data_IF_537919169190
#
_entry.id   IF_537919169190
#
_cell.length_a   1.000
_cell.length_b   1.000
_cell.length_c   1.000
_cell.angle_alpha   90.00
_cell.angle_beta   90.00
_cell.angle_gamma   90.00
#
_symmetry.space_group_name_H-M   'P 1'
#
loop_
_entity.id
_entity.type
_entity.pdbx_description
1 polymer ?
#
# COMPACT_ATOMS: atom_id res chain seq x y z
N UNK A 1 15.70 1.57 -8.31
CA UNK A 1 14.77 0.86 -7.67
C UNK A 1 13.75 1.61 -7.00
N UNK A 2 12.49 1.43 -6.82
CA UNK A 2 11.82 2.24 -5.82
C UNK A 2 11.00 0.77 -5.01
N UNK A 3 10.96 1.06 -4.09
CA UNK A 3 9.61 -0.35 -3.31
C UNK A 3 8.36 0.73 -2.94
N UNK A 4 7.23 0.39 -2.95
CA UNK A 4 6.40 0.49 -2.10
C UNK A 4 5.45 -1.07 -1.49
N UNK A 5 4.58 -0.79 -0.94
CA UNK A 5 3.43 -1.79 -0.65
C UNK A 5 2.39 -1.78 0.31
N UNK A 6 1.44 -2.20 0.81
CA UNK A 6 0.41 -2.68 1.26
C UNK A 6 -0.32 -4.09 1.67
N UNK A 7 -1.56 -3.83 2.02
CA UNK A 7 -2.47 -4.71 1.80
C UNK A 7 -3.43 -5.00 0.62
N UNK A 8 -3.94 -3.49 0.39
CA UNK A 8 -4.43 -3.24 -1.35
C UNK A 8 -5.89 -4.49 -1.54
N UNK A 9 -6.11 -4.33 -0.58
CA UNK A 9 -7.83 -5.05 -0.27
C UNK A 9 -8.88 -4.36 -0.85
N UNK A 10 -9.04 -3.16 -0.71
CA UNK A 10 -10.28 -2.50 -1.21
C UNK A 10 -9.20 -0.99 -1.81
N UNK A 11 -9.19 -1.28 -3.31
CA UNK A 11 -8.15 -0.38 -4.17
C UNK A 11 -9.37 1.29 -3.74
N UNK A 12 -8.29 2.39 -3.65
CA UNK A 12 -9.02 3.86 -3.66
C UNK A 12 -8.10 4.59 -4.27
N UNK A 13 -8.28 5.77 -3.87
CA UNK A 13 -7.68 6.84 -4.53
C UNK A 13 -6.68 7.20 -3.69
N UNK A 14 -6.01 7.26 -2.23
CA UNK A 14 -4.92 6.50 -1.37
C UNK A 14 -3.49 5.75 -2.42
N UNK A 15 -4.54 4.50 -2.49
CA UNK A 15 -3.26 3.46 -3.42
C UNK A 15 -3.10 4.34 -4.57
N UNK A 16 -3.56 5.11 -5.41
CA UNK A 16 -3.36 5.06 -6.84
C UNK A 16 -2.31 6.53 -6.34
N UNK A 17 -2.82 7.18 -5.27
CA UNK A 17 -1.83 8.29 -4.96
C UNK A 17 -0.27 7.84 -5.18
N UNK A 18 -0.33 6.88 -3.87
CA UNK A 18 1.04 6.33 -3.78
C UNK A 18 1.78 5.20 -4.93
N UNK A 19 1.35 4.83 -5.59
CA UNK A 19 1.77 4.41 -6.99
C UNK A 19 1.71 5.21 -7.65
N UNK A 20 1.46 6.04 -8.23
CA UNK A 20 1.56 7.59 -8.72
C UNK A 20 3.17 8.43 -8.53
N UNK A 21 3.15 8.06 -7.13
CA UNK A 21 4.52 8.91 -6.20
C UNK A 21 5.52 7.58 -6.55
N UNK A 22 5.03 6.62 -6.61
CA UNK A 22 6.38 5.44 -6.87
C UNK A 22 6.90 5.09 -8.68
N UNK A 23 5.54 5.30 -9.46
CA UNK A 23 5.94 5.58 -10.92
C UNK A 23 6.87 6.57 -11.03
N UNK A 24 6.95 7.88 -10.90
CA UNK A 24 7.32 9.31 -10.96
C UNK A 24 8.89 9.34 -10.57
N UNK A 25 8.98 7.98 -9.21
CA UNK A 25 10.09 8.42 -8.58
C UNK A 25 11.42 7.28 -9.10
N UNK A 26 10.57 6.38 -9.80
CA UNK A 26 11.55 5.10 -10.19
C UNK A 26 11.49 4.12 -11.52
N UNK A 27 11.91 4.10 -12.31
CA UNK A 27 11.91 3.54 -13.73
C UNK A 27 11.56 1.84 -13.23
N UNK A 28 12.12 1.18 -11.90
CA UNK A 28 11.51 0.03 -12.10
C UNK A 28 10.68 0.26 -10.43
N UNK A 29 9.62 -0.04 -10.59
CA UNK A 29 8.84 -0.27 -8.91
C UNK A 29 8.71 -1.58 -8.72
N UNK A 30 8.80 -2.14 -7.29
CA UNK A 30 8.04 -3.62 -6.70
C UNK A 30 7.58 -3.21 -5.97
N UNK A 31 6.58 -3.96 -6.07
CA UNK A 31 5.43 -3.66 -5.33
C UNK A 31 5.00 -4.79 -4.45
N UNK A 32 4.93 -4.72 -3.22
CA UNK A 32 4.94 -5.45 -1.93
C UNK A 32 3.67 -5.60 -1.54
N UNK A 33 2.56 -6.68 -1.67
CA UNK A 33 1.23 -7.29 -1.45
C UNK A 33 1.46 -7.97 0.40
N UNK A 34 0.69 -7.52 0.85
CA UNK A 34 0.77 -8.44 2.19
C UNK A 34 0.09 -10.20 1.81
N UNK A 35 0.93 -11.25 2.21
CA UNK A 35 0.29 -12.36 2.25
C UNK A 35 -1.32 -12.41 3.14
N UNK A 36 -1.92 -13.04 3.17
CA UNK A 36 -3.37 -13.55 3.99
C UNK A 36 -2.98 -13.56 5.42
N UNK A 37 -2.15 -14.71 5.56
CA UNK A 37 -1.32 -14.30 7.09
C UNK A 37 -1.00 -13.37 7.95
N UNK A 38 -0.08 -12.66 6.91
CA UNK A 38 0.31 -11.32 7.59
C UNK A 38 -0.18 -10.47 7.41
N UNK A 39 -1.42 -10.10 6.51
CA UNK A 39 -2.40 -8.97 6.71
C UNK A 39 -3.35 -9.15 7.82
N UNK A 40 -3.47 -10.71 8.51
CA UNK A 40 -4.45 -11.24 9.29
C UNK A 40 -3.77 -10.68 10.41
N UNK A 41 -2.08 -11.19 10.85
CA UNK A 41 -1.74 -10.92 11.95
C UNK A 41 -1.69 -9.53 12.41
N UNK A 42 -1.45 -8.67 11.24
CA UNK A 42 -0.93 -6.92 11.31
C UNK A 42 -2.20 -6.24 11.71
N UNK A 43 -3.48 -6.86 11.18
CA UNK A 43 -4.97 -5.90 11.07
C UNK A 43 -5.58 -6.92 12.20
N UNK A 44 -5.14 -6.92 13.02
CA UNK A 44 -6.31 -7.66 14.58
C UNK A 44 -7.61 -8.34 14.33
N UNK A 45 -7.24 -9.34 12.87
CA UNK A 45 -8.43 -10.05 12.36
C UNK A 45 -9.62 -9.49 11.70
N UNK A 46 -9.07 -8.25 11.18
CA UNK A 46 -9.74 -7.67 10.16
C UNK A 46 -10.42 -8.75 8.49
N UNK A 47 -11.25 -9.10 8.85
CA UNK A 47 -11.45 -10.28 7.65
C UNK A 47 -11.36 -9.00 6.22
N UNK A 48 -10.27 -9.69 5.32
CA UNK A 48 -10.26 -9.10 4.21
C UNK A 48 -11.24 -9.42 3.52
N UNK A 49 -11.64 -8.81 2.47
CA UNK A 49 -12.61 -8.55 1.57
C UNK A 49 -11.97 -9.70 0.70
N UNK A 50 -10.94 -9.35 -0.01
CA UNK A 50 -10.20 -10.46 -1.28
C UNK A 50 -8.80 -10.82 -0.36
N UNK A 51 -8.51 -12.19 -1.07
CA UNK A 51 -7.85 -13.21 -0.93
C UNK A 51 -6.58 -12.65 -1.80
N UNK A 52 -5.13 -13.26 -1.09
CA UNK A 52 -4.04 -12.54 -1.79
C UNK A 52 -3.88 -12.32 -3.20
N UNK A 53 -4.55 -13.19 -4.32
CA UNK A 53 -4.39 -13.61 -6.01
C UNK A 53 -5.67 -13.06 -6.08
N UNK A 54 -6.67 -12.35 -5.81
CA UNK A 54 -7.40 -11.09 -6.11
C UNK A 54 -7.03 -10.62 -5.91
N UNK A 55 -6.34 -9.99 -4.92
CA UNK A 55 -5.71 -8.69 -4.77
C UNK A 55 -4.63 -8.26 -5.48
N UNK A 56 -4.04 -9.37 -5.73
CA UNK A 56 -3.21 -9.26 -7.24
C UNK A 56 -3.68 -9.14 -8.54
N UNK A 57 -4.50 -9.42 -8.67
CA UNK A 57 -5.31 -9.10 -10.18
C UNK A 57 -5.75 -7.71 -10.33
N UNK A 58 -6.46 -7.36 -8.86
CA UNK A 58 -7.27 -6.15 -8.79
C UNK A 58 -5.89 -4.95 -8.59
N UNK A 59 -4.80 -5.54 -8.64
CA UNK A 59 -4.35 -4.43 -8.46
C UNK A 59 -3.36 -3.84 -9.85
N UNK A 60 -3.45 -5.44 -10.51
CA UNK A 60 -2.85 -5.22 -11.58
C UNK A 60 -3.64 -4.61 -12.85
N UNK A 61 -5.04 -4.97 -12.60
CA UNK A 61 -5.79 -4.24 -13.68
C UNK A 61 -5.91 -2.50 -13.54
N UNK A 62 -6.16 -2.23 -12.41
CA UNK A 62 -6.11 -1.14 -11.98
C UNK A 62 -4.38 -0.35 -12.37
N UNK A 63 -3.39 -1.25 -12.18
CA UNK A 63 -2.20 -0.47 -12.91
C UNK A 63 -1.96 -0.09 -14.21
N UNK A 64 -2.55 -0.87 -14.89
CA UNK A 64 -2.98 -1.13 -16.08
C UNK A 64 -3.81 -0.57 -16.90
N UNK A 65 -4.85 -0.29 -16.25
CA UNK A 65 -6.08 0.83 -16.57
C UNK A 65 -5.50 2.26 -16.21
N UNK A 66 -4.48 2.81 -15.39
CA UNK A 66 -4.20 3.80 -15.37
C UNK A 66 -2.79 4.59 -15.69
N UNK A 67 -2.32 3.77 -15.61
CA UNK A 67 -0.52 3.87 -15.70
C UNK A 67 -0.14 3.48 -16.88
N UNK A 68 -1.21 2.37 -17.70
CA UNK A 68 -0.23 1.33 -19.07
C UNK A 68 0.71 0.93 -19.02
N UNK A 69 1.61 0.64 -19.92
CA UNK A 69 3.33 -0.20 -19.53
C UNK A 69 3.70 0.46 -19.19
N UNK A 70 4.06 -0.07 -17.65
CA UNK A 70 5.21 0.32 -16.22
C UNK A 70 5.51 -0.52 -16.03
N UNK A 71 7.02 -0.19 -15.62
CA UNK A 71 7.76 -1.35 -15.08
C UNK A 71 8.42 -1.63 -13.66
N UNK A 72 7.06 -2.76 -13.32
CA UNK A 72 7.28 -3.17 -12.02
C UNK A 72 7.30 -4.78 -11.61
N UNK A 73 7.36 -4.95 -10.67
CA UNK A 73 7.20 -6.43 -9.61
C UNK A 73 6.42 -6.69 -8.94
N UNK A 74 5.81 -7.50 -8.46
CA UNK A 74 5.00 -7.87 -7.65
C UNK A 74 5.67 -8.71 -6.68
N UNK A 75 6.06 -8.48 -5.01
CA UNK A 75 6.28 -8.87 -4.27
C UNK A 75 5.41 -9.59 -3.40
N UNK A 76 5.75 -11.06 -2.83
CA UNK A 76 4.57 -11.44 -1.26
C UNK A 76 5.21 -10.53 -0.26
N UNK A 77 4.13 -10.23 0.56
CA UNK A 77 4.90 -9.63 2.16
C UNK A 77 4.83 -10.87 2.90
N UNK A 78 5.74 -11.30 3.95
CA UNK A 78 4.96 -12.16 4.80
C UNK A 78 5.71 -11.45 6.44
N UNK A 79 5.96 -10.17 5.98
CA UNK A 79 6.50 -10.23 7.12
C UNK A 79 6.41 -8.26 6.77
N UNK A 80 6.83 -7.48 7.85
CA UNK A 80 6.54 -5.84 7.47
C UNK A 80 7.52 -5.09 6.85
N UNK A 81 8.55 -5.68 6.56
CA UNK A 81 10.29 -5.13 5.76
C UNK A 81 9.79 -5.39 4.28
N UNK A 82 10.23 -6.58 3.61
CA UNK A 82 9.05 -7.56 2.79
C UNK A 82 11.03 -7.05 2.33
N UNK A 83 10.91 -6.65 0.68
CA UNK A 83 12.48 -6.39 0.27
C UNK A 83 12.73 -5.20 0.34
N UNK A 84 12.48 -4.48 1.07
CA UNK A 84 13.46 -3.10 1.68
C UNK A 84 14.42 -3.82 2.24
N UNK A 85 14.19 -4.73 3.10
CA UNK A 85 15.17 -5.16 4.31
C UNK A 85 16.19 -6.36 3.39
N UNK A 86 15.73 -6.78 2.45
CA UNK A 86 16.21 -8.16 1.56
C UNK A 86 17.05 -7.96 0.23
N UNK A 87 16.64 -6.81 0.16
CA UNK A 87 17.28 -6.64 -1.77
C UNK A 87 17.88 -5.34 -1.80
N UNK A 88 19.31 -5.72 -2.16
CA UNK A 88 20.33 -4.43 -2.22
C UNK A 88 20.07 -3.77 -3.26
N UNK A 89 19.12 -3.60 -4.40
CA UNK A 89 18.77 -2.80 -5.33
C UNK A 89 17.72 -1.81 -5.58
N UNK A 90 17.23 -1.71 -3.85
CA UNK A 90 16.18 -1.02 -3.39
C UNK A 90 16.69 0.75 -3.39
N UNK A 91 16.17 1.50 -3.50
CA UNK A 91 17.37 2.81 -3.43
C UNK A 91 16.32 3.97 -2.49
N UNK A 92 14.98 3.34 -3.56
CA UNK A 92 14.23 4.58 -2.10
C UNK A 92 12.75 3.18 -1.83
N UNK A 93 12.40 3.75 -0.53
CA UNK A 93 10.86 3.53 -0.56
C UNK A 93 9.95 4.35 -0.26
N UNK A 94 9.15 4.62 -1.10
CA UNK A 94 7.53 5.45 -1.27
C UNK A 94 6.79 5.00 -0.34
N UNK A 95 6.24 5.26 0.39
CA UNK A 95 5.14 4.69 1.08
C UNK A 95 4.13 5.99 2.43
N UNK A 96 3.15 5.69 2.48
CA UNK A 96 2.25 6.45 3.70
C UNK A 96 2.63 7.02 4.33
N UNK A 97 2.36 8.30 4.96
CA UNK A 97 2.78 9.18 5.99
C UNK A 97 3.29 7.97 7.23
N UNK A 98 2.22 7.44 7.75
CA UNK A 98 2.00 6.11 8.50
C UNK A 98 3.23 5.39 9.05
N UNK A 99 3.30 4.67 7.30
CA UNK A 99 4.39 3.76 7.41
C UNK A 99 5.93 4.39 7.25
N UNK A 100 6.50 5.46 6.86
CA UNK A 100 7.44 6.08 6.87
C UNK A 100 8.34 6.41 8.03
N UNK A 101 7.24 6.38 8.86
CA UNK A 101 7.78 6.28 10.20
C UNK A 101 8.95 5.40 10.34
N UNK A 102 8.60 4.60 9.78
CA UNK A 102 9.16 2.87 10.07
C UNK A 102 11.13 2.85 9.17
N UNK A 103 11.05 4.26 8.15
CA UNK A 103 12.20 4.32 7.02
C UNK A 103 13.79 4.23 8.55
N UNK A 104 13.95 4.98 9.59
CA UNK A 104 15.11 4.88 10.21
C UNK A 104 14.86 2.91 10.71
N UNK A 105 14.01 2.47 11.23
CA UNK A 105 14.25 1.11 11.67
C UNK A 105 14.86 0.25 10.20
N UNK A 106 14.04 0.52 9.11
CA UNK A 106 14.61 -0.27 7.79
C UNK A 106 16.21 -0.03 7.23
N UNK A 107 16.15 1.35 8.00
CA UNK A 107 17.66 1.51 7.44
C UNK A 107 18.79 1.04 8.62
N UNK A 108 18.64 1.06 9.58
CA UNK A 108 19.18 0.36 10.56
C UNK A 108 19.60 -1.08 10.17
N UNK A 109 18.06 -2.03 10.00
CA UNK A 109 18.58 -3.37 9.63
C UNK A 109 19.22 -3.51 7.97
N UNK A 110 18.99 -2.42 7.37
CA UNK A 110 20.30 -2.58 6.29
C UNK A 110 21.77 -2.45 6.76
N UNK A 111 21.52 -1.32 7.51
CA UNK A 111 23.32 -1.12 7.47
C UNK A 111 23.71 -2.65 8.39
N UNK A 112 23.19 -3.38 9.31
CA UNK A 112 23.67 -4.37 9.86
C UNK A 112 23.55 -5.51 8.73
N UNK A 113 22.69 -5.06 7.50
CA UNK A 113 23.26 -6.54 6.84
C UNK A 113 24.50 -6.00 5.78
N UNK A 114 24.51 -4.65 5.74
CA UNK A 114 25.88 -4.35 5.51
C UNK A 114 25.44 -3.61 3.76
N UNK A 115 23.91 -3.51 4.12
CA UNK A 115 23.61 -2.63 2.57
C UNK A 115 23.54 -1.32 3.02
N UNK A 116 23.65 -0.59 1.64
CA UNK A 116 23.37 1.35 1.94
C UNK A 116 21.95 1.41 2.27
N UNK A 117 22.00 2.47 2.98
CA UNK A 117 20.66 3.11 3.49
C UNK A 117 19.79 3.46 2.41
N UNK A 118 18.65 3.12 2.17
CA UNK A 118 17.64 4.08 1.39
C UNK A 118 17.00 4.99 1.85
N UNK A 119 16.42 6.36 0.48
CA UNK A 119 15.47 7.13 0.98
C UNK A 119 14.11 6.87 1.09
N UNK A 120 13.53 7.78 2.09
CA UNK A 120 12.15 7.16 2.48
C UNK A 120 11.41 9.08 1.70
N UNK A 121 10.26 8.58 0.97
CA UNK A 121 9.18 9.00 0.49
C UNK A 121 7.96 8.98 0.90
N UNK A 122 7.58 10.08 1.47
CA UNK A 122 6.52 9.88 2.09
C UNK A 122 4.96 10.78 1.40
N UNK A 123 4.05 10.11 1.78
CA UNK A 123 2.42 10.20 0.79
C UNK A 123 2.10 10.40 2.06
N UNK A 124 0.88 11.49 2.32
CA UNK A 124 0.16 12.12 2.73
C UNK A 124 -1.25 11.50 2.28
N UNK A 125 -1.89 10.98 3.41
CA UNK A 125 -2.95 10.40 3.58
C UNK A 125 -4.04 11.27 2.96
N UNK A 126 -4.70 10.80 1.57
CA UNK A 126 -5.78 11.08 1.30
C UNK A 126 -6.97 11.29 2.51
N UNK A 127 -7.53 12.38 2.28
CA UNK A 127 -8.83 12.86 3.40
C UNK A 127 -9.97 12.77 2.12
N UNK A 128 -10.99 11.87 3.02
CA UNK A 128 -12.67 11.70 2.88
C UNK A 128 -13.02 13.12 2.67
N UNK A 129 -14.34 13.15 2.65
CA UNK A 129 -15.42 14.33 2.08
C UNK A 129 -15.76 14.95 3.84
N UNK A 130 -15.49 13.92 4.64
CA UNK A 130 -15.67 14.30 6.22
C UNK A 130 -14.75 14.71 6.76
N UNK A 131 -12.95 14.89 6.19
CA UNK A 131 -11.82 14.54 6.72
C UNK A 131 -10.93 14.08 7.17
N UNK A 132 -11.49 12.80 7.87
CA UNK A 132 -11.16 11.66 7.80
C UNK A 132 -10.55 11.17 6.61
N UNK A 133 -9.36 10.07 7.24
CA UNK A 133 -8.42 9.22 6.62
C UNK A 133 -9.44 8.46 5.31
N UNK A 134 -8.82 8.60 4.02
CA UNK A 134 -9.64 6.89 3.09
C UNK A 134 -8.91 5.95 3.70
N UNK A 135 -9.77 4.61 3.83
CA UNK A 135 -8.85 3.34 4.36
C UNK A 135 -9.66 2.61 3.56
N UNK A 136 -9.20 1.25 3.54
CA UNK A 136 -9.98 0.10 2.91
C UNK A 136 -11.04 -0.22 3.93
N UNK A 137 -10.97 -0.19 5.30
CA UNK A 137 -11.20 -0.21 6.06
C UNK A 137 -12.95 0.67 6.24
N UNK A 138 -12.55 1.57 6.21
CA UNK A 138 -13.90 2.73 5.94
C UNK A 138 -15.00 2.54 4.87
N UNK A 139 -13.80 1.86 3.72
CA UNK A 139 -14.83 1.55 2.25
C UNK A 139 -15.51 0.13 3.06
N UNK A 140 -15.03 -0.87 3.11
CA UNK A 140 -15.59 -2.10 3.95
C UNK A 140 -16.63 -1.92 4.27
N UNK A 141 -16.90 -1.00 5.72
CA UNK A 141 -17.72 -0.69 6.16
C UNK A 141 -18.85 0.26 5.95
N UNK A 142 -18.68 0.42 4.53
CA UNK A 142 -20.03 1.16 3.59
C UNK A 142 -20.03 2.73 4.46
N UNK A 143 -19.05 3.49 4.93
CA UNK A 143 -19.19 4.73 5.24
C UNK A 143 -18.99 5.59 4.14
N UNK A 144 -17.58 5.21 3.27
CA UNK A 144 -17.08 5.86 2.03
C UNK A 144 -16.79 5.15 0.78
N UNK A 145 -17.02 5.64 -0.39
CA UNK A 145 -16.78 4.90 -1.51
C UNK A 145 -15.27 5.24 -1.99
N UNK A 146 -14.28 4.42 -2.40
CA UNK A 146 -13.39 4.30 -3.10
C UNK A 146 -12.36 5.87 -3.53
N UNK A 147 -13.26 6.61 -3.69
CA UNK A 147 -13.14 8.13 -3.80
C UNK A 147 -12.98 9.10 -2.61
N UNK A 148 -13.37 8.34 -1.70
CA UNK A 148 -13.58 9.23 -0.18
C UNK A 148 -14.81 10.34 0.11
N UNK A 149 -15.69 9.91 -0.90
CA UNK A 149 -17.07 9.56 -0.64
C UNK A 149 -17.90 9.33 0.29
N UNK A 150 -18.86 10.11 1.14
CA UNK A 150 -19.58 10.14 2.29
C UNK A 150 -20.60 9.18 1.43
N UNK A 151 -21.24 7.74 2.04
CA UNK A 151 -22.36 7.27 1.92
C UNK A 151 -23.27 7.29 2.42
N UNK A 152 -24.41 7.84 2.14
CA UNK A 152 -25.51 8.24 3.46
C UNK A 152 -25.84 6.43 3.67
N UNK A 153 -25.84 6.82 5.26
CA UNK A 153 -26.35 4.90 5.57
C UNK A 153 -27.61 5.18 5.07
N UNK A 154 -28.25 4.55 4.52
CA UNK A 154 -29.60 3.97 4.15
C UNK A 154 -30.33 3.49 5.54
N UNK A 155 -30.78 4.48 6.65
CA UNK A 155 -31.34 4.18 7.74
C UNK A 155 -32.91 3.51 7.11
N UNK A 156 -32.61 2.00 7.15
CA UNK A 156 -33.70 1.40 7.28
C UNK A 156 -34.98 1.72 7.89
N UNK A 157 -35.46 2.34 7.70
CA UNK A 157 -37.06 2.73 8.56
C UNK A 157 -37.86 0.99 8.26
N UNK A 158 -37.96 1.30 9.98
CA UNK A 158 -38.68 -0.60 10.43
C UNK A 158 -39.64 -0.05 9.70
#
# INVERSE_FOLDING_TARGET
MVATGGTFDELHIGHLALLTKAFEFGDKVIIGISSDEFASRVKNKKILRHNYEERVKNLRDMIEKRFGHVNYTIAKLDNEFGPTVTYGLVDALVASSETACKGEEINDIRRTNRMKPISIVAVDILKAEDGGPISSTRIRSGEIDASGKILSRTTKSE
#
